data_IF_233614280222
#
_entry.id   IF_233614280222
#
_cell.length_a   1.000
_cell.length_b   1.000
_cell.length_c   1.000
_cell.angle_alpha   90.00
_cell.angle_beta   90.00
_cell.angle_gamma   90.00
#
_symmetry.space_group_name_H-M   'P 1'
#
loop_
_entity.id
_entity.type
_entity.pdbx_description
1 polymer ?
#
# COMPACT_ATOMS: atom_id res chain seq x y z
N UNK A 1 39.49 23.56 -77.24
CA UNK A 1 38.46 22.61 -76.70
C UNK A 1 39.43 22.95 -75.21
N UNK A 2 39.13 23.31 -74.08
CA UNK A 2 39.32 23.11 -72.96
C UNK A 2 38.24 22.77 -71.98
N UNK A 3 38.96 21.60 -71.18
CA UNK A 3 37.72 20.79 -70.47
C UNK A 3 37.66 21.38 -68.79
N UNK A 4 36.78 22.05 -68.44
CA UNK A 4 36.73 22.06 -66.70
C UNK A 4 36.99 21.12 -65.92
N UNK A 5 37.69 20.46 -65.31
CA UNK A 5 38.02 19.61 -64.06
C UNK A 5 37.43 19.96 -62.48
N UNK A 6 36.30 20.39 -62.36
CA UNK A 6 35.40 20.53 -60.50
C UNK A 6 36.36 19.87 -60.08
N UNK A 7 37.17 20.40 -59.20
CA UNK A 7 37.75 19.25 -58.23
C UNK A 7 36.46 20.27 -57.29
N UNK A 8 36.11 19.01 -56.26
CA UNK A 8 35.18 19.02 -55.36
C UNK A 8 35.91 18.89 -53.88
N UNK A 9 35.97 19.97 -53.15
CA UNK A 9 36.66 20.02 -51.90
C UNK A 9 35.63 19.46 -51.12
N UNK A 10 36.24 17.86 -50.68
CA UNK A 10 35.43 17.42 -49.50
C UNK A 10 35.72 17.56 -48.11
N UNK A 11 34.70 18.87 -47.65
CA UNK A 11 35.17 19.09 -45.89
C UNK A 11 34.60 17.94 -45.48
N UNK A 12 35.75 17.23 -44.87
CA UNK A 12 35.49 16.30 -43.61
C UNK A 12 34.53 16.87 -42.38
N UNK A 13 33.22 16.77 -42.61
CA UNK A 13 32.41 17.32 -41.15
C UNK A 13 32.54 16.09 -39.88
N UNK A 14 33.53 16.90 -38.74
CA UNK A 14 33.58 15.89 -37.72
C UNK A 14 32.43 15.14 -37.38
N UNK A 15 32.36 14.32 -37.75
CA UNK A 15 31.64 13.12 -37.03
C UNK A 15 31.98 13.20 -35.58
N UNK A 16 31.40 14.57 -34.39
CA UNK A 16 31.69 14.02 -32.91
C UNK A 16 30.62 13.09 -32.93
N UNK A 17 31.54 11.68 -32.76
CA UNK A 17 30.87 10.46 -31.81
C UNK A 17 31.14 10.82 -30.57
N UNK A 18 29.74 11.26 -30.18
CA UNK A 18 29.73 11.51 -28.53
C UNK A 18 29.65 9.78 -28.12
N UNK A 19 30.71 9.07 -27.78
CA UNK A 19 30.69 8.05 -27.07
C UNK A 19 29.95 8.60 -25.44
N UNK A 20 28.95 7.65 -25.37
CA UNK A 20 28.03 8.13 -23.85
C UNK A 20 29.08 7.29 -23.56
N UNK A 21 29.40 7.59 -22.31
CA UNK A 21 30.24 6.94 -21.24
C UNK A 21 29.11 5.81 -20.92
N UNK A 22 28.70 4.90 -21.15
CA UNK A 22 27.82 3.71 -20.66
C UNK A 22 27.87 3.78 -18.64
N UNK A 23 27.25 4.32 -17.60
CA UNK A 23 27.44 4.01 -16.50
C UNK A 23 26.22 2.53 -16.45
N UNK A 24 27.34 1.64 -15.93
CA UNK A 24 26.50 0.35 -15.37
C UNK A 24 26.57 0.43 -13.48
N UNK A 25 25.57 -0.14 -13.35
CA UNK A 25 25.35 0.29 -11.60
C UNK A 25 24.74 -1.38 -11.69
N UNK A 26 24.28 -1.76 -10.17
CA UNK A 26 24.67 -3.12 -10.13
C UNK A 26 23.00 -3.58 -9.60
N UNK A 27 22.34 -2.40 -9.11
CA UNK A 27 21.39 -2.67 -8.52
C UNK A 27 19.76 -1.50 -9.15
N UNK A 28 20.48 -0.91 -10.27
CA UNK A 28 19.52 0.42 -10.70
C UNK A 28 19.83 0.17 -12.42
N UNK A 29 18.86 0.75 -13.33
CA UNK A 29 19.00 1.02 -14.38
C UNK A 29 18.53 2.35 -14.68
N UNK A 30 19.43 2.86 -15.63
CA UNK A 30 19.16 4.48 -16.23
C UNK A 30 18.43 4.16 -17.41
N UNK A 31 17.20 4.96 -17.26
CA UNK A 31 16.53 5.53 -18.66
C UNK A 31 17.35 6.01 -19.85
N UNK A 32 17.05 5.60 -21.10
CA UNK A 32 17.91 6.11 -22.16
C UNK A 32 18.29 7.77 -22.27
N UNK A 33 16.96 7.78 -21.84
CA UNK A 33 16.81 9.51 -22.08
C UNK A 33 17.13 10.52 -21.10
N UNK A 34 17.90 9.44 -19.81
CA UNK A 34 18.08 10.06 -18.92
C UNK A 34 19.58 11.34 -19.01
N UNK A 35 19.66 12.51 -18.68
CA UNK A 35 20.24 13.38 -19.15
C UNK A 35 20.97 13.82 -17.60
N UNK A 36 22.61 13.97 -17.82
CA UNK A 36 22.93 14.75 -16.27
C UNK A 36 22.97 16.35 -16.87
N UNK A 37 23.08 16.81 -15.65
CA UNK A 37 23.18 18.58 -16.14
C UNK A 37 24.63 18.89 -15.86
N UNK A 38 25.58 19.25 -16.82
CA UNK A 38 26.47 18.93 -17.65
C UNK A 38 27.67 19.93 -16.00
N UNK A 39 26.59 20.59 -15.49
CA UNK A 39 27.42 21.50 -14.10
C UNK A 39 27.50 20.49 -13.20
N UNK A 40 26.61 19.78 -12.41
CA UNK A 40 25.77 19.44 -11.60
C UNK A 40 26.64 17.55 -11.57
N UNK A 41 27.48 17.35 -12.61
CA UNK A 41 27.43 15.84 -12.56
C UNK A 41 28.03 14.89 -11.60
N UNK A 42 29.05 15.80 -11.13
CA UNK A 42 29.73 15.18 -10.03
C UNK A 42 28.18 14.74 -8.77
N UNK A 43 27.82 15.34 -8.67
CA UNK A 43 27.06 15.49 -7.49
C UNK A 43 25.89 14.67 -7.59
N UNK A 44 25.46 14.23 -9.23
CA UNK A 44 24.76 13.22 -9.75
C UNK A 44 25.11 11.91 -9.96
N UNK A 45 26.44 11.74 -10.11
CA UNK A 45 27.03 10.49 -10.08
C UNK A 45 27.33 10.00 -8.49
N UNK A 46 27.52 10.76 -7.74
CA UNK A 46 27.11 10.51 -6.23
C UNK A 46 25.89 10.11 -5.76
N UNK A 47 24.85 10.54 -6.58
CA UNK A 47 23.39 10.66 -5.75
C UNK A 47 22.84 9.23 -6.16
N UNK A 48 23.72 8.43 -8.27
CA UNK A 48 23.29 7.62 -8.70
C UNK A 48 24.03 6.40 -7.47
N UNK A 49 25.00 6.77 -7.11
CA UNK A 49 26.02 5.32 -6.44
C UNK A 49 25.49 5.23 -5.14
N UNK A 50 24.45 6.54 -4.11
CA UNK A 50 23.62 6.09 -3.09
C UNK A 50 22.51 5.68 -3.25
N UNK A 51 22.00 5.94 -4.47
CA UNK A 51 20.80 5.36 -4.56
C UNK A 51 21.21 3.66 -5.22
N UNK A 52 22.04 3.33 -6.25
CA UNK A 52 22.63 2.24 -6.13
C UNK A 52 22.85 0.90 -4.98
N UNK A 53 23.30 1.87 -4.08
CA UNK A 53 23.63 1.03 -3.11
C UNK A 53 22.61 1.00 -1.80
N UNK A 54 21.43 2.15 -1.69
CA UNK A 54 20.53 1.80 -1.26
C UNK A 54 19.26 0.43 -1.49
N UNK A 55 19.02 0.28 -3.17
CA UNK A 55 18.47 -1.30 -3.58
C UNK A 55 19.27 -2.22 -3.78
N UNK A 56 20.34 -2.28 -2.81
CA UNK A 56 21.00 -3.50 -2.89
C UNK A 56 20.16 -4.34 -1.78
N UNK A 57 19.91 -5.66 -2.45
CA UNK A 57 19.24 -6.58 -1.98
C UNK A 57 19.78 -7.02 -0.34
N UNK A 58 20.91 -6.81 -0.30
CA UNK A 58 21.72 -7.24 1.26
C UNK A 58 21.38 -6.50 2.28
N UNK A 59 20.46 -5.41 2.16
CA UNK A 59 20.89 -4.39 3.15
C UNK A 59 19.13 -4.33 3.68
N UNK A 60 19.30 -4.65 5.01
CA UNK A 60 18.15 -4.70 5.67
C UNK A 60 17.34 -3.61 5.89
N UNK A 61 15.71 -3.25 5.82
CA UNK A 61 15.23 -2.11 6.57
C UNK A 61 15.92 -0.85 7.16
N UNK A 62 16.55 -1.92 8.48
CA UNK A 62 17.28 -1.18 9.32
C UNK A 62 18.18 -0.04 8.74
N UNK A 63 19.16 -1.08 8.30
CA UNK A 63 19.93 -0.23 7.36
C UNK A 63 19.53 0.71 5.85
N UNK A 64 18.43 0.21 5.49
CA UNK A 64 17.96 1.33 4.44
C UNK A 64 17.14 2.42 5.00
N UNK A 65 17.32 2.55 6.39
CA UNK A 65 16.19 3.61 7.09
C UNK A 65 17.65 4.85 7.46
N UNK A 66 19.37 4.25 7.08
CA UNK A 66 20.11 5.15 7.07
C UNK A 66 20.21 6.53 6.17
N UNK A 67 19.69 5.71 5.20
CA UNK A 67 20.06 6.81 4.27
C UNK A 67 18.83 7.91 4.15
N UNK A 68 17.96 7.93 4.86
CA UNK A 68 17.15 8.40 5.25
C UNK A 68 17.07 9.44 6.36
N UNK A 69 16.52 10.79 5.92
CA UNK A 69 17.02 12.32 7.10
C UNK A 69 16.04 11.87 7.94
N UNK A 70 16.49 12.06 9.19
CA UNK A 70 15.68 11.73 10.60
C UNK A 70 15.36 13.32 10.81
N UNK A 71 13.85 13.56 10.61
CA UNK A 71 14.03 15.29 11.01
C UNK A 71 13.53 15.22 13.11
N UNK A 72 13.56 13.91 13.55
CA UNK A 72 12.60 14.13 14.66
C UNK A 72 11.29 14.40 15.24
N UNK A 73 10.96 14.21 14.02
CA UNK A 73 9.30 14.48 13.96
C UNK A 73 8.26 13.06 14.99
N UNK A 74 7.38 13.46 15.19
CA UNK A 74 6.29 12.59 15.76
C UNK A 74 5.63 12.15 14.72
N UNK A 75 5.87 12.00 13.67
CA UNK A 75 5.27 11.40 12.49
C UNK A 75 6.55 10.90 11.40
N UNK A 76 7.02 9.38 11.60
CA UNK A 76 8.20 8.53 10.76
C UNK A 76 7.56 7.98 10.00
N UNK A 77 7.54 8.57 8.43
CA UNK A 77 7.27 7.57 7.23
C UNK A 77 8.30 7.91 6.07
N UNK A 78 9.79 7.66 7.09
CA UNK A 78 11.03 7.54 6.31
C UNK A 78 11.12 5.88 6.00
N UNK A 79 11.20 6.08 4.19
CA UNK A 79 11.94 4.87 3.41
C UNK A 79 10.58 3.81 3.48
N UNK A 80 9.75 3.93 4.29
CA UNK A 80 8.47 2.87 4.43
C UNK A 80 7.66 2.28 2.91
N UNK A 81 6.90 3.65 1.96
CA UNK A 81 6.67 3.31 1.14
C UNK A 81 7.54 2.48 0.10
N UNK A 82 9.31 3.08 -0.24
CA UNK A 82 9.81 2.86 -1.01
C UNK A 82 10.18 1.15 -0.75
N UNK A 83 10.71 1.04 0.57
CA UNK A 83 10.83 -0.43 0.77
C UNK A 83 9.63 -1.20 0.56
N UNK A 84 8.27 -1.13 0.93
CA UNK A 84 7.46 -1.74 0.75
C UNK A 84 7.26 -1.94 -1.19
N UNK A 85 6.93 -1.17 -1.91
CA UNK A 85 7.61 -1.05 -3.00
C UNK A 85 8.46 -2.29 -3.52
N UNK A 86 9.68 -2.39 -2.71
CA UNK A 86 11.10 -2.85 -3.56
C UNK A 86 10.62 -4.26 -2.85
N UNK A 87 10.11 -4.77 -1.81
CA UNK A 87 9.31 -5.93 -1.27
C UNK A 87 8.87 -6.75 -2.31
N UNK A 88 7.92 -6.05 -3.07
CA UNK A 88 6.68 -6.49 -3.80
C UNK A 88 7.43 -6.72 -5.44
N UNK A 89 8.59 -5.78 -5.67
CA UNK A 89 9.08 -5.53 -6.69
C UNK A 89 10.20 -6.91 -6.79
N UNK A 90 10.67 -7.22 -5.42
CA UNK A 90 11.72 -8.61 -5.31
C UNK A 90 11.37 -10.45 -6.07
N UNK A 91 9.41 -9.58 -5.43
CA UNK A 91 8.91 -10.72 -5.37
C UNK A 91 8.82 -11.55 -7.13
N UNK A 92 8.41 -9.87 -7.78
CA UNK A 92 7.63 -10.17 -9.24
C UNK A 92 8.91 -9.89 -10.33
N UNK A 93 9.98 -10.20 -9.73
CA UNK A 93 11.57 -9.80 -10.56
C UNK A 93 11.37 -8.24 -11.62
N UNK A 94 11.21 -7.30 -10.84
CA UNK A 94 11.20 -5.78 -11.38
C UNK A 94 12.37 -5.32 -11.23
N UNK A 95 13.15 -4.51 -11.88
CA UNK A 95 14.05 -3.64 -11.57
C UNK A 95 13.94 -1.95 -11.35
N UNK A 96 13.93 -1.70 -10.68
CA UNK A 96 14.03 0.27 -10.02
C UNK A 96 15.19 0.54 -11.38
N UNK A 97 14.41 1.11 -12.11
CA UNK A 97 14.76 2.47 -12.95
C UNK A 97 14.74 4.06 -13.00
N UNK A 98 15.78 4.24 -12.49
CA UNK A 98 16.00 5.97 -12.42
C UNK A 98 15.35 6.98 -14.10
N UNK A 99 14.12 7.34 -13.96
CA UNK A 99 13.42 7.42 -14.83
C UNK A 99 13.48 9.23 -15.03
N UNK A 100 14.24 10.34 -13.80
CA UNK A 100 14.81 11.14 -13.83
C UNK A 100 15.21 12.11 -12.13
N UNK A 101 16.00 12.95 -12.82
CA UNK A 101 16.74 13.56 -11.22
C UNK A 101 16.82 15.09 -11.51
N UNK A 102 15.21 15.84 -10.87
CA UNK A 102 15.14 17.22 -11.17
C UNK A 102 16.28 18.26 -10.27
N UNK A 103 17.16 18.92 -10.19
CA UNK A 103 17.37 19.86 -9.33
C UNK A 103 16.25 20.89 -8.83
N UNK A 104 16.04 20.85 -7.38
CA UNK A 104 15.18 21.73 -7.06
C UNK A 104 14.77 22.32 -5.94
N UNK A 105 14.57 23.42 -5.75
CA UNK A 105 15.07 24.38 -4.86
C UNK A 105 15.72 23.88 -3.82
N UNK A 106 17.00 23.72 -4.19
CA UNK A 106 18.27 23.02 -3.46
C UNK A 106 18.41 21.81 -3.19
N UNK A 107 17.74 21.10 -3.41
CA UNK A 107 17.23 19.28 -3.55
C UNK A 107 17.14 18.89 -5.21
N UNK A 108 17.88 17.27 -4.89
CA UNK A 108 17.18 17.01 -6.52
C UNK A 108 15.66 15.92 -5.91
N UNK A 109 14.80 15.82 -6.69
CA UNK A 109 13.48 15.10 -7.01
C UNK A 109 14.40 13.84 -7.85
N UNK A 110 14.12 12.59 -7.11
CA UNK A 110 14.41 11.36 -7.78
C UNK A 110 13.28 10.53 -8.28
N UNK A 111 12.70 10.50 -9.54
CA UNK A 111 11.57 9.36 -10.01
C UNK A 111 12.31 8.32 -10.57
N UNK A 112 11.74 7.19 -9.55
CA UNK A 112 11.95 5.68 -9.84
C UNK A 112 10.97 5.23 -10.77
N UNK A 113 11.14 4.38 -11.72
CA UNK A 113 9.99 3.14 -11.60
C UNK A 113 10.64 2.19 -11.66
N UNK A 114 9.67 0.77 -11.17
CA UNK A 114 9.99 -0.82 -11.35
C UNK A 114 9.33 -1.11 -12.30
N UNK A 115 10.29 -1.78 -13.32
CA UNK A 115 10.33 -2.00 -14.75
C UNK A 115 10.29 -3.65 -14.56
N UNK A 116 9.61 -4.22 -15.18
CA UNK A 116 9.22 -5.77 -15.41
C UNK A 116 9.13 -6.20 -16.43
N UNK A 117 10.49 -7.24 -16.82
CA UNK A 117 10.51 -7.95 -18.23
C UNK A 117 9.42 -9.23 -18.13
N UNK A 118 7.77 -8.55 -18.62
CA UNK A 118 7.81 -10.42 -19.47
C UNK A 118 7.62 -9.94 -20.67
N UNK A 119 7.71 -11.62 -21.57
CA UNK A 119 7.44 -11.66 -22.81
C UNK A 119 6.42 -11.40 -24.09
N UNK A 120 5.91 -10.42 -23.21
CA UNK A 120 4.66 -10.07 -23.39
C UNK A 120 3.91 -8.50 -23.31
N UNK A 121 4.85 -7.83 -22.50
CA UNK A 121 4.89 -6.44 -22.58
C UNK A 121 5.78 -5.95 -21.31
N UNK A 122 6.39 -4.87 -21.10
CA UNK A 122 7.07 -4.07 -19.88
C UNK A 122 5.97 -3.96 -18.75
N UNK A 123 5.65 -4.66 -17.67
CA UNK A 123 4.86 -4.21 -16.84
C UNK A 123 5.72 -3.57 -15.79
N UNK A 124 5.02 -2.24 -15.83
CA UNK A 124 5.40 -1.35 -14.61
C UNK A 124 4.44 -1.62 -13.53
N UNK A 125 5.21 -1.54 -12.13
CA UNK A 125 4.47 -2.29 -10.87
C UNK A 125 3.75 -1.04 -10.34
N UNK A 126 5.19 0.18 -10.24
CA UNK A 126 5.11 1.53 -9.25
C UNK A 126 5.91 2.42 -9.98
N UNK A 127 5.15 3.82 -9.62
CA UNK A 127 6.77 4.99 -10.16
C UNK A 127 6.32 5.70 -9.00
N UNK A 128 7.42 6.01 -8.71
CA UNK A 128 8.02 6.64 -6.87
C UNK A 128 8.86 7.83 -6.73
N UNK A 129 8.48 9.07 -6.15
CA UNK A 129 9.50 9.97 -6.10
C UNK A 129 9.55 10.30 -5.14
N UNK A 130 11.10 10.37 -4.19
CA UNK A 130 11.23 11.04 -3.06
C UNK A 130 12.83 11.79 -3.52
N UNK A 131 12.93 12.91 -2.25
CA UNK A 131 13.83 14.28 -2.35
C UNK A 131 15.47 13.84 -2.09
N UNK A 132 16.22 14.30 -2.43
CA UNK A 132 18.05 14.14 -2.08
C UNK A 132 18.49 15.38 -1.83
N UNK A 133 18.83 15.25 -0.68
CA UNK A 133 19.06 16.91 -0.06
C UNK A 133 20.53 16.68 -0.15
N UNK A 134 20.98 18.55 0.06
CA UNK A 134 22.38 18.83 -0.18
C UNK A 134 23.38 17.91 0.68
N UNK A 135 23.23 17.15 1.93
CA UNK A 135 23.86 16.35 2.39
C UNK A 135 23.85 14.73 2.66
N UNK A 136 23.50 14.47 1.05
CA UNK A 136 22.85 13.54 0.28
C UNK A 136 22.01 12.44 1.39
N UNK A 137 21.07 12.68 2.04
CA UNK A 137 20.05 11.90 2.62
C UNK A 137 18.89 12.18 1.82
N UNK A 138 18.75 11.09 1.67
CA UNK A 138 16.84 10.70 1.22
C UNK A 138 15.90 11.82 2.27
N UNK A 139 14.83 12.22 1.74
CA UNK A 139 13.43 12.86 2.23
C UNK A 139 12.39 12.48 1.27
N UNK A 140 11.34 12.14 2.50
CA UNK A 140 9.98 11.92 1.79
C UNK A 140 9.41 13.16 1.26
N UNK A 141 8.87 12.92 0.35
CA UNK A 141 8.06 13.97 -0.40
C UNK A 141 6.95 14.81 0.48
N UNK A 142 5.98 13.51 1.41
CA UNK A 142 4.94 13.97 1.92
C UNK A 142 5.41 14.53 3.47
N UNK A 143 6.57 14.61 3.98
CA UNK A 143 7.23 15.22 5.18
C UNK A 143 7.10 17.26 4.98
N UNK A 144 7.24 17.36 3.39
CA UNK A 144 7.25 18.86 3.07
C UNK A 144 5.64 19.14 2.71
N UNK A 145 4.91 18.28 2.34
CA UNK A 145 3.29 18.50 2.21
C UNK A 145 2.58 18.51 3.33
N UNK A 146 2.96 17.83 4.64
CA UNK A 146 2.31 17.89 5.55
C UNK A 146 2.24 18.94 6.31
N UNK A 147 3.11 20.20 6.23
CA UNK A 147 3.19 21.63 6.79
C UNK A 147 2.23 22.30 6.06
N UNK A 148 2.02 21.86 4.98
CA UNK A 148 0.78 22.50 4.70
C UNK A 148 -0.73 22.35 5.27
N UNK A 149 -0.84 21.02 5.80
CA UNK A 149 -1.94 20.84 6.43
C UNK A 149 -3.00 21.60 7.56
N UNK A 150 -3.84 21.68 7.62
CA UNK A 150 -4.51 22.28 9.20
C UNK A 150 -4.63 20.83 9.74
N UNK A 151 -3.57 21.21 11.42
CA UNK A 151 -3.84 20.18 12.32
C UNK A 151 -5.04 20.30 13.25
N UNK A 152 -5.68 19.75 14.11
CA UNK A 152 -7.01 19.78 14.79
C UNK A 152 -6.78 18.85 16.04
N UNK A 153 -6.71 18.57 16.68
CA UNK A 153 -6.68 17.78 17.89
C UNK A 153 -7.82 18.05 18.97
N UNK A 154 -8.54 16.79 19.06
CA UNK A 154 -9.40 16.44 19.42
C UNK A 154 -9.40 15.21 20.49
N UNK A 155 -9.65 15.67 21.83
CA UNK A 155 -9.23 14.48 22.81
C UNK A 155 -7.63 13.91 22.63
N UNK A 156 -7.22 12.25 22.08
CA UNK A 156 -6.36 11.70 21.72
C UNK A 156 -6.44 11.28 20.47
N UNK A 157 -7.44 12.05 19.67
CA UNK A 157 -7.33 11.99 18.26
C UNK A 157 -6.82 13.48 17.39
N UNK A 158 -6.07 13.18 16.68
CA UNK A 158 -5.37 14.21 15.96
C UNK A 158 -5.45 14.02 14.45
N UNK A 159 -6.19 15.44 14.03
CA UNK A 159 -6.26 15.66 12.44
C UNK A 159 -6.00 16.05 11.38
N UNK A 160 -5.47 15.64 10.47
CA UNK A 160 -4.77 16.69 8.94
C UNK A 160 -5.37 16.64 7.90
N UNK A 161 -5.83 18.27 7.40
CA UNK A 161 -6.59 18.04 6.13
C UNK A 161 -6.03 19.64 5.59
N UNK A 162 -5.77 19.23 3.86
CA UNK A 162 -6.00 20.59 3.28
C UNK A 162 -7.72 21.16 3.28
N UNK A 163 -8.12 20.63 2.65
CA UNK A 163 -9.74 20.92 2.28
C UNK A 163 -10.49 21.13 3.49
N UNK A 164 -11.46 22.34 3.96
CA UNK A 164 -12.04 22.51 5.51
C UNK A 164 -13.20 21.77 5.58
N UNK A 165 -13.89 21.36 4.26
CA UNK A 165 -14.91 20.98 3.86
C UNK A 165 -14.96 19.05 4.25
N UNK A 166 -13.59 18.72 4.38
CA UNK A 166 -13.44 17.45 4.68
C UNK A 166 -13.81 17.45 6.17
N UNK A 167 -13.06 18.46 6.91
CA UNK A 167 -13.34 18.37 8.71
C UNK A 167 -14.88 18.28 9.03
N UNK A 168 -15.77 17.39 8.66
CA UNK A 168 -17.12 17.53 9.28
C UNK A 168 -16.87 16.93 10.66
N UNK A 169 -17.57 18.01 11.67
CA UNK A 169 -18.19 16.92 13.00
C UNK A 169 -18.63 16.15 13.29
N UNK A 170 -19.59 15.73 12.15
CA UNK A 170 -20.62 14.23 12.77
C UNK A 170 -19.39 12.75 12.25
N UNK A 171 -18.60 13.16 11.70
CA UNK A 171 -17.30 12.62 11.27
C UNK A 171 -16.63 12.19 12.52
N UNK A 172 -15.76 13.29 13.38
CA UNK A 172 -15.23 13.58 13.78
C UNK A 172 -15.76 12.53 15.25
N UNK A 173 -17.29 12.74 15.14
CA UNK A 173 -17.97 12.14 16.48
C UNK A 173 -18.42 10.65 16.33
N UNK A 174 -18.56 10.37 15.23
CA UNK A 174 -18.34 8.87 14.81
C UNK A 174 -17.43 8.26 14.89
N UNK A 175 -15.93 8.85 14.92
CA UNK A 175 -15.18 8.61 15.13
C UNK A 175 -14.68 8.09 16.71
N UNK A 176 -14.89 9.32 17.53
CA UNK A 176 -14.60 9.14 18.56
C UNK A 176 -15.60 7.98 19.29
N UNK A 177 -16.83 7.87 18.88
CA UNK A 177 -17.65 6.72 19.15
C UNK A 177 -17.13 5.40 18.74
N UNK A 178 -16.24 5.59 17.34
CA UNK A 178 -16.18 4.05 17.38
C UNK A 178 -14.61 3.52 17.83
N UNK A 179 -14.04 4.66 18.15
CA UNK A 179 -12.60 4.25 18.60
C UNK A 179 -13.09 3.90 20.43
N UNK A 180 -13.66 4.48 21.10
CA UNK A 180 -14.37 3.94 22.06
C UNK A 180 -15.03 2.62 22.38
N UNK A 181 -16.00 2.13 21.11
CA UNK A 181 -16.20 0.46 20.93
C UNK A 181 -15.33 -0.76 20.69
N UNK A 182 -14.36 -0.41 19.68
CA UNK A 182 -13.44 -1.02 19.88
C UNK A 182 -12.79 -1.14 20.72
N UNK A 183 -11.90 -0.14 21.45
CA UNK A 183 -11.06 -0.38 22.98
C UNK A 183 -12.21 -1.05 23.71
N UNK A 184 -13.84 -1.17 23.93
CA UNK A 184 -14.39 -2.10 25.01
C UNK A 184 -14.76 -3.26 23.97
N UNK A 185 -14.23 -3.40 23.28
CA UNK A 185 -14.48 -4.89 22.22
C UNK A 185 -12.91 -5.50 22.40
N UNK A 186 -11.81 -5.03 22.30
CA UNK A 186 -10.61 -5.87 22.72
C UNK A 186 -10.10 -5.53 23.61
N UNK A 187 -10.86 -5.05 25.11
CA UNK A 187 -10.35 -4.72 25.90
C UNK A 187 -8.64 -3.80 26.43
N UNK A 188 -8.83 -3.01 25.19
CA UNK A 188 -7.46 -2.17 25.39
C UNK A 188 -8.18 -0.58 25.30
N UNK A 189 -7.13 0.16 26.01
CA UNK A 189 -7.49 1.82 26.23
C UNK A 189 -7.97 1.97 25.14
N UNK A 190 -8.73 3.09 25.04
CA UNK A 190 -8.88 4.05 23.43
C UNK A 190 -7.58 4.19 23.10
N UNK A 191 -7.44 3.99 21.88
CA UNK A 191 -6.07 4.47 20.93
C UNK A 191 -5.97 5.95 20.46
N UNK A 192 -5.06 6.42 20.73
CA UNK A 192 -4.96 7.59 20.30
C UNK A 192 -4.44 7.87 18.99
N UNK A 193 -4.86 8.24 17.60
CA UNK A 193 -4.37 7.96 16.14
C UNK A 193 -4.37 9.58 15.54
N UNK A 194 -3.12 9.74 14.50
CA UNK A 194 -3.72 10.70 13.81
C UNK A 194 -3.86 10.28 12.83
N UNK A 195 -4.69 10.83 11.97
CA UNK A 195 -6.10 10.90 11.20
C UNK A 195 -5.22 12.01 9.60
N UNK A 196 -4.49 11.50 8.34
CA UNK A 196 -4.60 12.52 7.37
C UNK A 196 -5.95 12.60 6.37
N UNK A 197 -6.46 13.60 6.43
CA UNK A 197 -8.14 13.61 5.29
C UNK A 197 -7.49 13.80 4.27
N UNK A 198 -7.36 13.20 2.55
CA UNK A 198 -7.16 13.46 1.77
C UNK A 198 -8.91 13.52 1.07
N UNK A 199 -8.64 14.37 -0.05
CA UNK A 199 -10.22 14.45 -1.04
C UNK A 199 -10.62 13.11 -1.68
N UNK A 200 -9.13 12.49 -2.16
CA UNK A 200 -9.42 11.05 -2.74
C UNK A 200 -8.10 10.30 -2.67
N UNK A 201 -8.42 8.98 -2.75
CA UNK A 201 -6.83 7.85 -3.07
C UNK A 201 -5.93 8.27 -3.77
N UNK A 202 -6.67 9.40 -4.73
CA UNK A 202 -5.16 9.42 -6.15
C UNK A 202 -4.71 10.65 -5.33
N UNK A 203 -5.46 11.45 -4.74
CA UNK A 203 -4.33 12.37 -4.30
C UNK A 203 -3.66 12.23 -2.83
N UNK A 204 -4.00 11.22 -2.21
CA UNK A 204 -3.28 10.67 -0.97
C UNK A 204 -2.26 9.80 -1.54
N UNK A 205 -2.03 8.70 -2.76
CA UNK A 205 -1.09 8.62 -2.94
C UNK A 205 0.15 9.39 -4.08
N UNK A 206 -0.43 10.21 -4.69
CA UNK A 206 0.34 11.24 -5.47
C UNK A 206 0.94 11.97 -4.10
N UNK A 207 0.07 12.43 -2.97
CA UNK A 207 1.05 13.34 -2.00
C UNK A 207 2.20 13.25 -1.01
N UNK A 208 2.04 11.66 -1.73
CA UNK A 208 3.40 10.46 -0.88
C UNK A 208 4.56 10.28 -2.19
N UNK A 209 4.04 10.70 -3.08
CA UNK A 209 5.26 10.88 -3.89
C UNK A 209 5.01 9.55 -4.94
N UNK A 210 4.25 8.94 -5.50
CA UNK A 210 3.61 8.02 -6.06
C UNK A 210 3.03 8.55 -7.21
N UNK A 211 3.77 8.87 -8.64
CA UNK A 211 2.76 8.84 -9.88
C UNK A 211 1.94 7.75 -10.44
N UNK A 212 1.97 6.80 -9.95
CA UNK A 212 1.50 5.82 -10.44
C UNK A 212 2.25 4.17 -9.14
N UNK A 213 0.60 3.28 -8.95
CA UNK A 213 0.88 2.23 -8.46
C UNK A 213 -0.36 1.68 -9.21
N UNK A 214 -0.15 -0.31 -9.21
CA UNK A 214 -0.86 -0.91 -9.88
C UNK A 214 -2.20 -0.57 -9.26
N UNK A 215 -2.44 0.00 -7.99
CA UNK A 215 -3.65 -0.51 -6.80
C UNK A 215 -4.70 1.24 -7.29
N UNK A 216 -3.59 2.06 -8.14
CA UNK A 216 -4.50 3.69 -8.62
C UNK A 216 -5.23 3.14 -10.03
N UNK A 217 -5.10 2.06 -10.70
CA UNK A 217 -5.54 1.64 -11.80
C UNK A 217 -7.18 1.05 -11.68
N UNK A 218 -7.84 0.77 -10.11
CA UNK A 218 -9.25 0.22 -9.96
C UNK A 218 -10.18 1.83 -10.20
N UNK A 219 -9.01 2.92 -10.45
CA UNK A 219 -9.95 4.34 -10.30
C UNK A 219 -11.16 4.27 -9.10
N UNK A 220 -11.21 3.48 -8.29
CA UNK A 220 -11.79 3.48 -7.18
C UNK A 220 -11.40 4.45 -6.25
N UNK A 221 -12.72 5.90 -6.10
CA UNK A 221 -12.39 6.85 -5.03
C UNK A 221 -12.33 6.01 -3.81
N UNK A 222 -11.85 5.48 -3.26
CA UNK A 222 -12.37 4.76 -2.22
C UNK A 222 -10.99 4.00 -1.70
N UNK A 223 -10.08 3.99 -0.82
CA UNK A 223 -9.16 3.59 0.09
C UNK A 223 -8.58 4.66 0.83
N UNK A 224 -7.25 3.79 1.68
CA UNK A 224 -7.04 3.84 2.58
C UNK A 224 -5.61 3.32 3.38
N UNK A 225 -4.41 3.77 4.28
CA UNK A 225 -3.17 2.76 4.60
C UNK A 225 -3.30 3.31 6.37
N UNK A 226 -3.38 2.31 7.04
CA UNK A 226 -2.36 2.65 8.37
C UNK A 226 -1.66 2.30 8.43
N UNK A 227 -0.63 2.90 9.25
CA UNK A 227 0.54 2.56 9.82
C UNK A 227 0.58 2.31 10.97
N UNK A 228 0.30 1.19 11.42
CA UNK A 228 -0.34 0.81 13.38
C UNK A 228 0.73 1.07 13.87
N UNK A 229 2.18 1.32 13.59
CA UNK A 229 3.35 1.54 14.56
C UNK A 229 3.37 2.76 14.99
N UNK A 230 2.88 3.83 13.62
CA UNK A 230 3.25 5.37 14.19
C UNK A 230 1.49 5.46 14.42
N UNK A 231 0.54 4.68 14.68
CA UNK A 231 -0.81 5.10 14.81
C UNK A 231 -1.26 6.39 14.28
N UNK A 232 -0.90 6.06 12.44
CA UNK A 232 -1.72 6.91 11.42
C UNK A 232 -2.42 6.37 10.45
N UNK A 233 -3.32 7.12 10.48
CA UNK A 233 -4.59 6.41 9.21
C UNK A 233 -4.40 7.73 7.99
N UNK A 234 -4.32 7.32 6.92
CA UNK A 234 -4.68 8.18 5.64
C UNK A 234 -5.67 7.63 5.11
N UNK A 235 -6.34 8.41 5.34
CA UNK A 235 -7.76 8.74 4.75
C UNK A 235 -7.92 9.07 3.46
N UNK A 236 -8.14 7.98 2.15
CA UNK A 236 -8.39 8.64 1.06
C UNK A 236 -9.51 8.66 0.46
N UNK A 237 -10.20 8.63 1.81
CA UNK A 237 -12.05 8.57 2.06
C UNK A 237 -13.10 9.74 1.79
N UNK A 238 -11.85 11.34 1.89
CA UNK A 238 -12.48 12.01 2.75
C UNK A 238 -13.31 12.54 3.64
N UNK A 239 -13.11 11.27 4.67
CA UNK A 239 -13.24 11.47 5.77
C UNK A 239 -12.65 11.21 6.75
N UNK A 240 -12.85 11.41 7.95
CA UNK A 240 -11.74 11.46 9.72
C UNK A 240 -12.69 9.90 10.16
N UNK A 241 -13.86 9.54 9.88
CA UNK A 241 -14.60 8.42 10.05
C UNK A 241 -13.72 7.16 9.51
N UNK A 242 -13.18 6.70 9.23
CA UNK A 242 -12.77 4.93 8.56
C UNK A 242 -12.74 4.35 9.78
N UNK A 243 -13.70 3.66 10.08
CA UNK A 243 -13.58 2.32 10.76
C UNK A 243 -12.12 1.28 10.60
N UNK A 244 -12.86 0.66 8.74
CA UNK A 244 -11.42 -0.26 8.39
C UNK A 244 -10.59 -0.01 9.60
N UNK A 245 -9.94 1.06 8.94
CA UNK A 245 -8.35 1.24 9.05
C UNK A 245 -8.21 1.60 10.84
N UNK A 246 -9.47 1.97 11.68
CA UNK A 246 -9.31 2.02 13.07
C UNK A 246 -9.21 0.78 13.40
N UNK A 247 -9.57 -0.43 13.12
CA UNK A 247 -10.02 -1.53 13.91
C UNK A 247 -8.22 -2.06 13.85
N UNK A 248 -7.32 -2.07 12.68
CA UNK A 248 -6.21 -2.59 12.30
C UNK A 248 -5.37 -2.08 13.30
N UNK A 249 -5.41 -0.75 14.13
CA UNK A 249 -4.91 -0.51 15.20
C UNK A 249 -5.04 -1.17 16.28
N UNK A 250 -6.31 -1.66 16.45
CA UNK A 250 -6.71 -2.55 17.96
C UNK A 250 -6.02 -4.12 17.50
N UNK A 251 -6.61 -4.46 16.16
CA UNK A 251 -5.36 -5.98 16.19
C UNK A 251 -4.25 -5.61 16.43
N UNK A 252 -3.25 -4.79 16.07
CA UNK A 252 -2.12 -5.07 16.77
C UNK A 252 -1.30 -4.54 17.86
N UNK A 253 -2.30 -4.07 18.48
CA UNK A 253 -2.05 -3.95 20.08
C UNK A 253 -2.60 -4.66 20.61
N UNK A 254 -3.56 -5.90 20.30
CA UNK A 254 -3.87 -6.80 20.48
C UNK A 254 -3.09 -8.27 20.80
N UNK A 255 -2.16 -8.20 19.63
CA UNK A 255 -1.97 -9.60 18.93
C UNK A 255 -0.13 -9.41 18.61
N UNK A 256 0.70 -10.36 18.47
CA UNK A 256 2.07 -10.20 18.79
C UNK A 256 1.94 -11.02 16.88
N UNK A 257 1.33 -11.90 16.97
CA UNK A 257 2.00 -12.75 15.72
C UNK A 257 0.63 -12.75 14.47
N UNK A 258 0.39 -11.85 14.30
CA UNK A 258 -1.35 -11.32 13.50
C UNK A 258 -1.56 -11.88 12.03
N UNK A 259 -2.52 -12.68 12.02
CA UNK A 259 -2.60 -13.45 11.11
C UNK A 259 -3.48 -12.23 10.01
N UNK A 260 -3.15 -12.18 8.75
CA UNK A 260 -3.44 -10.75 7.85
C UNK A 260 -5.01 -11.55 7.79
N UNK A 261 -5.58 -12.57 7.54
CA UNK A 261 -7.46 -13.10 6.61
C UNK A 261 -8.05 -12.85 8.29
N UNK A 262 -7.58 -13.07 9.02
CA UNK A 262 -8.37 -12.43 10.56
C UNK A 262 -8.09 -11.10 10.52
N UNK A 263 -7.14 -10.44 10.65
CA UNK A 263 -6.83 -8.96 10.70
C UNK A 263 -8.17 -8.09 9.65
N UNK A 264 -7.90 -8.74 8.58
CA UNK A 264 -8.80 -7.92 7.15
C UNK A 264 -10.23 -8.40 7.48
N UNK A 265 -10.30 -9.49 8.17
CA UNK A 265 -11.63 -10.19 8.48
C UNK A 265 -12.42 -9.33 9.79
N UNK A 266 -11.58 -8.64 10.44
CA UNK A 266 -11.95 -8.07 12.21
C UNK A 266 -12.54 -6.98 11.33
N UNK A 267 -11.39 -6.31 10.60
CA UNK A 267 -11.65 -4.52 9.82
C UNK A 267 -12.80 -4.47 8.92
N UNK A 268 -13.33 -5.53 8.16
CA UNK A 268 -14.15 -5.85 7.09
C UNK A 268 -15.49 -6.09 8.04
N UNK A 269 -15.18 -6.55 9.16
CA UNK A 269 -16.92 -6.82 10.14
C UNK A 269 -17.21 -5.53 10.35
N UNK A 270 -16.35 -4.81 11.24
CA UNK A 270 -17.00 -4.06 11.80
C UNK A 270 -16.41 -2.52 10.83
N UNK A 271 -15.97 -2.10 10.02
CA UNK A 271 -15.47 -1.54 9.21
C UNK A 271 -16.23 -1.31 8.21
N UNK A 272 -16.40 -2.39 7.32
CA UNK A 272 -16.37 -2.57 5.92
C UNK A 272 -15.81 -2.79 4.94
N UNK A 273 -15.34 -3.08 3.80
CA UNK A 273 -14.64 -2.93 2.66
C UNK A 273 -14.76 -2.19 1.54
N UNK A 274 -14.24 -1.34 0.98
CA UNK A 274 -14.87 -0.13 -0.25
C UNK A 274 -15.82 -0.13 -0.10
N UNK A 275 -16.25 0.86 0.97
CA UNK A 275 -17.78 1.79 1.15
C UNK A 275 -19.03 1.09 1.85
N UNK A 276 -18.96 -0.51 1.28
CA UNK A 276 -19.92 -1.51 1.54
C UNK A 276 -19.69 -2.09 3.01
N UNK A 277 -20.80 -2.16 3.82
CA UNK A 277 -20.97 -2.85 5.16
C UNK A 277 -20.81 -3.96 4.90
N UNK A 278 -20.57 -4.85 6.14
CA UNK A 278 -21.18 -6.15 6.31
C UNK A 278 -21.84 -7.21 5.82
N UNK A 279 -23.01 -6.51 5.84
CA UNK A 279 -24.28 -6.91 4.95
C UNK A 279 -24.91 -6.93 3.63
N UNK A 280 -23.55 -5.55 3.35
CA UNK A 280 -23.90 -5.48 1.57
C UNK A 280 -22.90 -6.31 1.00
N UNK A 281 -21.90 -6.83 1.83
CA UNK A 281 -20.85 -7.50 1.37
C UNK A 281 -21.03 -9.11 1.41
N UNK A 282 -21.70 -9.48 2.26
CA UNK A 282 -21.96 -10.94 2.89
C UNK A 282 -23.32 -11.29 1.83
N UNK A 283 -24.16 -10.02 0.88
CA UNK A 283 -24.98 -10.56 0.19
C UNK A 283 -24.68 -10.48 -0.96
N UNK A 284 -23.83 -9.49 -1.30
CA UNK A 284 -23.23 -10.07 -3.11
C UNK A 284 -22.14 -11.01 -3.26
N UNK A 285 -21.30 -11.34 -2.14
CA UNK A 285 -20.81 -12.77 -1.86
C UNK A 285 -22.10 -14.16 -2.31
N UNK A 286 -22.72 -14.22 -1.17
CA UNK A 286 -23.65 -15.07 -1.48
C UNK A 286 -24.52 -15.36 -2.83
N UNK A 287 -24.79 -14.42 -3.03
CA UNK A 287 -25.57 -13.86 -4.48
C UNK A 287 -24.29 -15.23 -5.84
N UNK A 288 -23.39 -14.36 -5.56
CA UNK A 288 -22.18 -14.99 -5.82
C UNK A 288 -22.07 -16.44 -6.02
N UNK A 289 -21.40 -16.90 -5.18
CA UNK A 289 -21.56 -18.67 -4.63
C UNK A 289 -22.69 -18.90 -5.11
N UNK A 290 -23.74 -18.58 -5.21
CA UNK A 290 -24.99 -19.58 -5.65
C UNK A 290 -24.92 -19.73 -7.17
N UNK A 291 -24.13 -19.12 -8.15
CA UNK A 291 -24.49 -18.64 -9.55
C UNK A 291 -22.99 -19.18 -10.00
N UNK A 292 -21.61 -19.39 -9.54
CA UNK A 292 -20.60 -19.59 -9.82
C UNK A 292 -20.18 -20.60 -9.10
N UNK A 293 -19.84 -21.99 -9.78
CA UNK A 293 -19.11 -23.09 -9.36
C UNK A 293 -17.96 -22.77 -8.43
N UNK A 294 -17.74 -21.99 -7.27
CA UNK A 294 -16.43 -21.95 -6.68
C UNK A 294 -16.23 -22.12 -5.24
N UNK A 295 -15.74 -23.30 -4.98
CA UNK A 295 -15.41 -23.59 -3.74
C UNK A 295 -14.41 -22.61 -2.88
N UNK A 296 -15.24 -22.66 -1.09
CA UNK A 296 -14.60 -21.80 -0.28
C UNK A 296 -13.30 -22.23 -0.18
N UNK A 297 -13.09 -23.82 0.37
CA UNK A 297 -11.82 -24.28 0.41
C UNK A 297 -11.16 -23.97 -0.27
N UNK A 298 -11.11 -24.39 -1.46
CA UNK A 298 -10.43 -23.85 -2.97
C UNK A 298 -9.83 -22.75 -3.08
N UNK A 299 -10.44 -21.64 -2.53
CA UNK A 299 -9.87 -19.98 -2.66
C UNK A 299 -9.09 -20.10 -1.51
N UNK A 300 -9.43 -20.26 -0.40
CA UNK A 300 -8.42 -20.10 0.96
C UNK A 300 -7.06 -20.73 0.75
N UNK A 301 -7.51 -22.14 0.25
CA UNK A 301 -6.26 -22.99 0.36
C UNK A 301 -5.37 -22.76 -1.45
N UNK A 302 -5.68 -22.04 -2.18
CA UNK A 302 -4.70 -21.50 -2.82
C UNK A 302 -4.34 -20.29 -2.88
N UNK A 303 -4.77 -19.21 -2.16
CA UNK A 303 -4.66 -17.70 -2.26
C UNK A 303 -5.41 -17.04 -3.61
N UNK A 304 -6.33 -18.04 -3.93
CA UNK A 304 -6.86 -17.45 -5.16
C UNK A 304 -8.30 -16.80 -5.14
N UNK A 305 -8.15 -15.64 -4.63
CA UNK A 305 -9.32 -14.82 -4.26
C UNK A 305 -9.76 -13.76 -5.86
N UNK A 306 -10.96 -13.63 -6.13
CA UNK A 306 -11.48 -13.06 -7.13
C UNK A 306 -12.51 -11.59 -6.43
N UNK A 307 -12.53 -10.53 -7.78
CA UNK A 307 -13.15 -9.58 -7.67
C UNK A 307 -14.61 -9.32 -8.18
N UNK A 308 -15.32 -9.51 -7.53
CA UNK A 308 -17.05 -9.80 -7.71
C UNK A 308 -17.38 -8.82 -8.21
N UNK A 309 -18.07 -8.56 -9.54
CA UNK A 309 -18.56 -7.31 -10.25
C UNK A 309 -18.02 -5.91 -9.84
N UNK A 310 -16.44 -6.10 -9.93
CA UNK A 310 -15.71 -4.93 -9.97
C UNK A 310 -15.84 -4.21 -8.45
N UNK A 311 -16.23 -4.97 -7.39
CA UNK A 311 -16.72 -3.53 -6.16
C UNK A 311 -16.21 -4.94 -5.22
N UNK A 312 -16.41 -6.00 -5.10
CA UNK A 312 -16.25 -6.63 -3.91
C UNK A 312 -15.35 -7.78 -4.05
N UNK A 313 -13.99 -7.26 -3.67
CA UNK A 313 -13.18 -8.46 -3.21
C UNK A 313 -13.37 -9.88 -2.13
N UNK A 314 -13.48 -10.94 -3.06
CA UNK A 314 -14.11 -12.37 -1.60
C UNK A 314 -13.11 -12.43 -1.01
N UNK A 315 -11.88 -11.64 -1.21
CA UNK A 315 -10.77 -11.95 0.42
C UNK A 315 -11.47 -10.98 1.46
N UNK A 316 -11.89 -9.95 1.52
CA UNK A 316 -12.55 -9.30 2.62
C UNK A 316 -13.85 -10.11 2.60
N UNK A 317 -14.66 -9.99 2.03
CA UNK A 317 -16.03 -10.45 2.06
C UNK A 317 -16.39 -12.25 2.83
N UNK A 318 -15.33 -13.18 2.57
CA UNK A 318 -15.18 -14.25 3.27
C UNK A 318 -14.36 -14.17 4.40
N UNK A 319 -13.33 -13.34 5.04
CA UNK A 319 -12.52 -13.23 5.96
C UNK A 319 -13.68 -12.56 7.01
N UNK A 320 -14.66 -11.79 6.21
CA UNK A 320 -15.74 -10.94 7.76
C UNK A 320 -16.66 -12.32 8.07
N UNK A 321 -16.75 -12.82 6.77
CA UNK A 321 -17.68 -14.28 6.71
C UNK A 321 -17.18 -15.44 7.98
N UNK A 322 -16.05 -15.48 8.29
CA UNK A 322 -15.30 -16.42 8.87
C UNK A 322 -14.98 -15.60 10.35
N UNK A 323 -14.25 -14.69 10.52
CA UNK A 323 -14.79 -13.97 12.16
C UNK A 323 -16.19 -13.64 12.67
N UNK A 324 -17.35 -13.35 11.59
CA UNK A 324 -18.66 -13.35 12.13
C UNK A 324 -19.08 -14.77 12.63
N UNK A 325 -18.80 -15.48 12.16
CA UNK A 325 -19.19 -16.93 12.64
C UNK A 325 -18.06 -17.75 13.53
N UNK A 326 -16.80 -17.22 14.02
CA UNK A 326 -16.22 -17.09 15.06
C UNK A 326 -17.02 -16.67 16.12
N UNK A 327 -16.58 -15.38 15.86
CA UNK A 327 -17.61 -14.72 16.99
C UNK A 327 -19.02 -15.54 17.56
N UNK A 328 -19.69 -15.65 16.14
CA UNK A 328 -21.27 -16.14 16.77
C UNK A 328 -21.24 -18.18 17.56
N UNK A 329 -20.28 -18.28 16.99
CA UNK A 329 -19.82 -19.73 17.81
C UNK A 329 -19.11 -20.22 18.92
N UNK A 330 -18.24 -19.04 18.69
CA UNK A 330 -16.77 -19.51 20.15
C UNK A 330 -16.32 -18.08 20.84
N UNK A 331 -17.31 -17.33 20.56
CA UNK A 331 -16.89 -15.80 21.03
C UNK A 331 -15.46 -15.17 20.89
N UNK A 332 -15.38 -13.87 21.33
CA UNK A 332 -14.29 -13.03 21.09
C UNK A 332 -12.69 -14.04 21.31
N UNK A 333 -13.23 -14.25 22.48
CA UNK A 333 -11.52 -15.24 22.90
C UNK A 333 -11.23 -16.35 22.01
N UNK A 334 -11.76 -16.43 21.15
CA UNK A 334 -11.26 -17.84 20.34
C UNK A 334 -11.07 -17.14 18.73
N UNK A 335 -11.69 -15.99 18.26
CA UNK A 335 -11.76 -15.20 17.61
C UNK A 335 -9.63 -14.55 17.44
N UNK A 336 -9.56 -14.14 18.85
CA UNK A 336 -8.06 -13.12 19.76
C UNK A 336 -7.16 -14.43 19.27
N UNK A 337 -7.39 -15.55 19.80
CA UNK A 337 -6.58 -16.55 19.73
C UNK A 337 -6.12 -17.13 17.71
N UNK A 338 -7.14 -16.98 17.10
CA UNK A 338 -6.92 -17.03 15.30
C UNK A 338 -6.30 -16.05 15.47
N UNK A 339 -6.54 -14.49 15.45
CA UNK A 339 -5.86 -13.79 14.84
C UNK A 339 -3.98 -13.71 15.43
N UNK A 340 -3.86 -14.46 16.33
CA UNK A 340 -2.40 -14.49 16.86
C UNK A 340 -1.77 -15.83 16.53
N UNK A 341 -2.22 -16.08 15.46
CA UNK A 341 -1.89 -17.76 14.77
C UNK A 341 -0.77 -17.71 13.75
N UNK A 342 -0.59 -16.69 13.82
CA UNK A 342 0.58 -16.28 12.61
C UNK A 342 0.13 -16.88 11.38
N UNK A 343 0.84 -16.24 9.64
CA UNK A 343 0.16 -16.79 8.38
C UNK A 343 0.85 -17.96 7.93
N UNK A 344 1.06 -18.68 8.39
CA UNK A 344 1.70 -19.99 7.72
C UNK A 344 0.16 -20.81 7.05
N UNK A 345 -0.40 -20.63 6.10
CA UNK A 345 -1.40 -21.07 5.49
C UNK A 345 -2.26 -22.53 6.12
N UNK A 346 -1.13 -23.14 5.82
CA UNK A 346 -1.45 -24.71 6.45
C UNK A 346 -1.67 -25.14 7.71
N UNK A 347 -0.68 -24.41 8.66
CA UNK A 347 -1.37 -24.62 10.05
C UNK A 347 -2.35 -23.54 10.34
N UNK A 348 -3.44 -22.35 9.55
CA UNK A 348 -4.20 -21.61 10.04
C UNK A 348 -5.20 -22.46 9.23
N UNK A 349 -5.75 -23.02 8.18
CA UNK A 349 -6.49 -23.52 7.56
C UNK A 349 -6.86 -25.25 8.58
N UNK A 350 -6.26 -25.75 9.23
CA UNK A 350 -6.25 -26.68 10.37
C UNK A 350 -6.42 -26.14 11.53
N UNK A 351 -6.10 -25.23 12.05
CA UNK A 351 -7.32 -24.31 13.27
C UNK A 351 -8.74 -24.16 12.98
N UNK A 352 -8.45 -23.44 11.93
CA UNK A 352 -9.72 -23.17 11.46
C UNK A 352 -11.02 -25.02 11.53
N UNK A 353 -10.37 -25.45 10.73
CA UNK A 353 -11.21 -26.94 11.02
C UNK A 353 -11.11 -27.76 11.93
N UNK A 354 -10.32 -27.48 12.91
CA UNK A 354 -10.10 -28.07 14.15
C UNK A 354 -11.59 -27.03 15.08
N UNK A 355 -11.11 -25.48 14.70
CA UNK A 355 -12.11 -24.37 15.72
C UNK A 355 -13.98 -25.05 14.91
N UNK A 356 -13.93 -24.78 13.86
CA UNK A 356 -15.26 -25.56 13.95
C UNK A 356 -15.89 -27.19 13.94
N UNK A 357 -14.73 -28.05 14.14
CA UNK A 357 -14.86 -29.28 14.27
C UNK A 357 -15.19 -30.03 12.75
N UNK A 358 -14.60 -29.91 11.79
CA UNK A 358 -14.95 -29.71 10.35
C UNK A 358 -13.97 -30.85 9.48
N UNK A 359 -14.18 -31.53 8.56
CA UNK A 359 -12.92 -31.84 7.70
C UNK A 359 -13.36 -30.87 5.86
N UNK A 360 -12.01 -30.97 5.18
CA UNK A 360 -11.65 -30.11 4.18
C UNK A 360 -13.11 -29.99 3.26
N UNK A 361 -13.48 -31.58 3.34
CA UNK A 361 -14.72 -31.90 2.22
C UNK A 361 -15.97 -31.32 3.10
N UNK A 362 -15.94 -30.87 3.98
CA UNK A 362 -17.19 -29.85 4.66
C UNK A 362 -17.66 -28.79 4.78
N UNK A 363 -16.05 -28.20 4.68
CA UNK A 363 -15.74 -26.71 4.85
C UNK A 363 -16.38 -25.71 3.89
N UNK A 364 -16.47 -26.27 2.81
CA UNK A 364 -17.48 -25.09 1.49
C UNK A 364 -19.41 -25.11 2.14
N UNK A 365 -19.31 -26.20 2.49
CA UNK A 365 -20.76 -26.46 2.76
C UNK A 365 -21.21 -26.08 3.94
N UNK A 366 -20.35 -25.71 5.18
CA UNK A 366 -20.45 -25.21 6.17
C UNK A 366 -20.49 -23.66 6.88
N UNK A 367 -19.51 -23.07 5.65
CA UNK A 367 -19.81 -21.49 5.15
C UNK A 367 -20.30 -21.28 4.06
N UNK A 368 -21.43 -21.79 3.60
CA UNK A 368 -22.56 -21.80 2.91
C UNK A 368 -23.50 -21.56 3.63
N UNK A 369 -23.69 -22.71 4.67
CA UNK A 369 -24.83 -22.74 5.32
C UNK A 369 -24.97 -21.36 6.62
N UNK A 370 -24.13 -21.06 7.03
CA UNK A 370 -23.50 -19.80 7.61
C UNK A 370 -23.93 -18.44 7.05
N UNK A 371 -23.24 -18.37 5.93
CA UNK A 371 -23.62 -17.30 5.01
C UNK A 371 -25.09 -17.02 4.76
N UNK A 372 -25.82 -18.54 4.35
CA UNK A 372 -27.23 -18.23 4.00
C UNK A 372 -27.68 -18.21 4.89
N UNK A 373 -27.21 -18.74 6.05
CA UNK A 373 -28.10 -17.84 7.84
C UNK A 373 -28.03 -16.38 8.13
N UNK A 374 -26.92 -16.16 8.16
CA UNK A 374 -26.46 -14.62 7.99
C UNK A 374 -27.73 -14.20 7.23
N UNK A 375 -27.67 -14.01 5.75
CA UNK A 375 -28.15 -13.36 4.28
C UNK A 375 -29.71 -13.77 5.02
N UNK A 376 -30.32 -14.95 5.03
CA UNK A 376 -31.69 -14.74 5.29
C UNK A 376 -32.28 -14.01 6.91
N UNK A 377 -31.51 -14.10 7.99
CA UNK A 377 -31.85 -13.59 9.22
C UNK A 377 -31.87 -12.17 8.90
N UNK A 378 -31.61 -11.53 7.64
CA UNK A 378 -30.88 -10.34 7.69
C UNK A 378 -31.38 -9.07 6.46
N UNK A 379 -32.44 -9.63 6.19
CA UNK A 379 -33.09 -9.56 5.02
C UNK A 379 -34.59 -8.61 5.55
#
# INVERSE_FOLDING_TARGET
>A
MLKYLKIILLIPFPVFCFAQKQYNYENIQLNSAYLFYEDKREEQEIILSLIDAYFSKNLSYQDKTTFWKYNGEEIDIRGGDLYFIEEKANIGSYTPTILSMLYIDGKYQIRVAWMGNTPEDNKVLSTYNFLVNKDYQFENIFENQIKTFTKRKIRNLTFYYKNPKLFRKEDVKKALKFNKQMAEFFELPEIGFSCFIFDNYLEQKNLRGFDFDTDMRIGEAYGGLVSTDQKEIFSGNGTAYYPHEMVHLYTAEKVENKNHLVDEGIATYFGGARGLNFSELTQIFYSFLQKENVDIYTMLNKGEFTVINTKVDSYYAFSALLCHTILEHHGKEKLFELLDSGNDREEFLCKIEETFNIQPSEFHSFFMKELAKYVQCNK
#
